data_IF_360364080730
#
_entry.id   IF_360364080730
#
_cell.length_a   1.000
_cell.length_b   1.000
_cell.length_c   1.000
_cell.angle_alpha   90.00
_cell.angle_beta   90.00
_cell.angle_gamma   90.00
#
_symmetry.space_group_name_H-M   'P 1'
#
loop_
_entity.id
_entity.type
_entity.pdbx_description
1 polymer ?
#
# COMPACT_ATOMS: atom_id res chain seq x y z
N UNK A 1 -17.83 16.02 -4.12
CA UNK A 1 -16.93 15.13 -5.61
C UNK A 1 -16.16 14.32 -4.52
N UNK A 2 -16.54 12.78 -4.41
CA UNK A 2 -15.56 12.13 -3.13
C UNK A 2 -15.12 11.70 -4.74
N UNK A 3 -13.74 12.02 -4.75
CA UNK A 3 -12.73 11.55 -6.06
C UNK A 3 -12.25 9.98 -5.80
N UNK A 4 -12.67 8.79 -6.07
CA UNK A 4 -12.24 7.33 -5.74
C UNK A 4 -10.83 7.57 -6.31
N UNK A 5 -9.65 7.74 -6.00
CA UNK A 5 -8.65 7.75 -6.38
C UNK A 5 -7.82 6.41 -5.50
N UNK A 6 -7.72 5.42 -6.47
CA UNK A 6 -6.91 4.47 -6.35
C UNK A 6 -5.40 4.61 -6.75
N UNK A 7 -4.41 3.77 -5.89
CA UNK A 7 -3.23 3.31 -6.10
C UNK A 7 -2.96 2.27 -6.03
N UNK A 8 -1.58 1.83 -6.69
CA UNK A 8 -1.39 0.57 -7.16
C UNK A 8 -0.09 0.31 -6.70
N UNK A 9 0.55 -0.54 -5.96
CA UNK A 9 1.70 -1.36 -5.72
C UNK A 9 2.15 -1.92 -6.79
N UNK A 10 3.55 -1.80 -7.47
CA UNK A 10 4.08 -2.78 -8.10
C UNK A 10 5.65 -2.87 -7.81
N UNK A 11 6.09 -4.46 -8.22
CA UNK A 11 7.19 -4.99 -7.83
C UNK A 11 7.90 -4.80 -8.65
N UNK A 12 9.20 -3.29 -8.87
CA UNK A 12 9.96 -3.29 -10.05
C UNK A 12 10.93 -4.50 -10.52
N UNK A 13 11.07 -5.20 -9.43
CA UNK A 13 11.78 -6.42 -10.29
C UNK A 13 11.63 -7.88 -9.40
N UNK A 14 11.91 -9.47 -9.86
CA UNK A 14 11.43 -10.43 -9.27
C UNK A 14 11.95 -10.49 -8.18
N UNK A 15 11.06 -10.98 -6.92
CA UNK A 15 11.48 -11.03 -5.69
C UNK A 15 11.72 -13.05 -5.77
N UNK A 16 12.73 -13.13 -5.24
CA UNK A 16 13.44 -14.59 -4.99
C UNK A 16 13.29 -15.25 -3.36
N UNK A 17 12.92 -16.41 -3.11
CA UNK A 17 13.32 -17.26 -2.21
C UNK A 17 12.05 -17.18 -1.32
N UNK A 18 12.24 -17.70 -0.06
CA UNK A 18 11.32 -16.86 1.45
C UNK A 18 11.97 -16.22 1.66
N UNK A 19 11.36 -14.85 1.74
CA UNK A 19 11.30 -13.81 2.58
C UNK A 19 9.87 -12.91 2.34
N UNK A 20 10.22 -12.64 3.55
CA UNK A 20 8.73 -11.66 4.04
C UNK A 20 9.21 -10.49 3.66
N UNK A 21 8.17 -9.32 3.21
CA UNK A 21 8.38 -7.89 3.15
C UNK A 21 7.22 -7.09 4.09
N UNK A 22 7.83 -5.97 4.75
CA UNK A 22 6.80 -5.40 5.70
C UNK A 22 6.68 -3.89 5.07
N UNK A 23 5.72 -3.56 4.15
CA UNK A 23 5.51 -2.59 4.15
C UNK A 23 4.67 -1.25 4.79
N UNK A 24 4.37 -0.59 5.47
CA UNK A 24 3.57 0.67 6.32
C UNK A 24 3.99 1.73 5.66
N UNK A 25 2.08 1.50 4.93
CA UNK A 25 1.78 2.94 4.30
C UNK A 25 0.68 4.05 5.13
N UNK A 26 0.42 4.87 4.29
CA UNK A 26 -0.23 6.45 4.62
C UNK A 26 -0.71 6.48 4.01
N UNK A 27 -2.55 6.35 4.21
CA UNK A 27 -3.52 6.70 3.63
C UNK A 27 -4.16 8.14 3.79
N UNK A 28 -3.63 9.09 3.46
CA UNK A 28 -4.19 10.33 3.23
C UNK A 28 -5.19 10.94 2.48
N UNK A 29 -6.35 11.45 3.47
CA UNK A 29 -7.24 11.63 2.99
C UNK A 29 -7.62 13.57 3.33
N UNK A 30 -8.19 14.13 2.12
CA UNK A 30 -8.09 15.32 1.78
C UNK A 30 -9.42 16.42 1.60
N UNK A 31 -10.15 16.52 2.36
CA UNK A 31 -11.49 17.30 1.80
C UNK A 31 -11.39 19.23 1.51
N UNK A 32 -10.68 19.69 0.89
CA UNK A 32 -10.22 20.96 0.73
C UNK A 32 -11.52 21.97 0.67
N UNK A 33 -12.31 21.94 0.43
CA UNK A 33 -13.56 22.25 0.61
C UNK A 33 -14.09 22.74 2.10
N UNK A 34 -14.13 21.69 3.15
CA UNK A 34 -14.13 21.61 4.47
C UNK A 34 -13.10 21.62 5.35
N UNK A 35 -11.81 22.14 4.31
CA UNK A 35 -10.40 22.17 5.37
C UNK A 35 -10.30 20.68 6.23
N UNK A 36 -10.63 19.96 5.87
CA UNK A 36 -10.71 18.48 6.38
C UNK A 36 -9.58 17.84 6.55
N UNK A 37 -8.66 16.96 7.08
CA UNK A 37 -7.56 16.45 6.61
C UNK A 37 -7.83 14.78 7.54
N UNK A 38 -7.27 13.93 7.11
CA UNK A 38 -7.21 12.73 8.14
C UNK A 38 -6.32 11.79 7.18
N UNK A 39 -5.49 11.18 8.43
CA UNK A 39 -4.84 9.59 8.10
C UNK A 39 -5.13 7.87 8.37
N UNK A 40 -5.28 7.52 7.58
CA UNK A 40 -4.78 5.74 8.30
C UNK A 40 -3.69 5.23 7.64
N UNK A 41 -3.39 4.28 8.95
CA UNK A 41 -1.84 3.98 8.50
C UNK A 41 -2.69 2.01 8.44
N UNK A 42 -1.72 2.08 7.46
CA UNK A 42 -2.15 0.11 7.08
C UNK A 42 -0.41 -0.11 6.82
N UNK A 43 -0.61 -2.09 7.52
CA UNK A 43 0.40 -2.69 7.03
C UNK A 43 -0.13 -3.84 6.18
N UNK A 44 1.07 -3.45 5.14
CA UNK A 44 0.89 -4.85 4.01
C UNK A 44 2.22 -5.45 4.53
N UNK A 45 1.87 -6.89 4.36
CA UNK A 45 3.04 -7.90 4.25
C UNK A 45 2.76 -8.59 3.52
N UNK A 46 4.05 -9.24 2.67
CA UNK A 46 3.90 -10.19 1.32
C UNK A 46 4.76 -11.00 1.51
N UNK A 47 4.46 -12.46 1.71
CA UNK A 47 5.36 -13.20 2.23
C UNK A 47 5.67 -13.94 0.74
N UNK A 48 7.00 -14.13 0.29
CA UNK A 48 7.10 -15.17 -1.07
C UNK A 48 7.45 -16.35 -0.46
N UNK A 49 7.22 -17.48 -1.42
CA UNK A 49 7.46 -18.97 -0.85
C UNK A 49 8.81 -19.04 -1.55
N UNK A 50 9.76 -20.72 -1.17
CA UNK A 50 10.35 -21.07 -2.20
C UNK A 50 10.44 -21.39 -3.26
N UNK A 51 9.38 -21.78 -3.39
CA UNK A 51 9.02 -22.05 -4.72
C UNK A 51 8.02 -21.38 -5.33
N UNK A 52 8.36 -21.41 -6.93
CA UNK A 52 7.19 -20.85 -7.44
C UNK A 52 5.89 -21.43 -7.61
N UNK A 53 4.88 -21.40 -7.66
CA UNK A 53 3.44 -21.81 -7.93
C UNK A 53 2.76 -22.38 -9.46
#
# INVERSE_FOLDING_TARGET
>A
QINNVSAMLVLARPVTGPREYVLDLEMVTMNSLMSYRASSVLRLTVFVGAYTF
#
